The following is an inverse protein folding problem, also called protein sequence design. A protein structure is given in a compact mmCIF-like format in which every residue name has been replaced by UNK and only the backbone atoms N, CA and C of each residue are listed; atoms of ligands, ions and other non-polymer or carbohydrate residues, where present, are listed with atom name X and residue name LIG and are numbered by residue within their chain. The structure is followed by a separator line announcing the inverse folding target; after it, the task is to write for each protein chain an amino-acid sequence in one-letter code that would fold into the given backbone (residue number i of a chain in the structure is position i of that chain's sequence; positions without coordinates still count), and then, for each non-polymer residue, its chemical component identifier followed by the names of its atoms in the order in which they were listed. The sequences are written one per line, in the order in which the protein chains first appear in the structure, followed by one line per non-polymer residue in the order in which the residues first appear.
data_IF_584646622236
#
_entry.id   IF_584646622236
#
_cell.length_a   1.000
_cell.length_b   1.000
_cell.length_c   1.000
_cell.angle_alpha   90.00
_cell.angle_beta   90.00
_cell.angle_gamma   90.00
#
_symmetry.space_group_name_H-M   'P 1'
#
loop_
_entity.id
_entity.type
_entity.pdbx_description
1 polymer ?
#
# COMPACT_ATOMS: atom_id res chain seq x y z
N UNK A 1 -3.94 -11.82 17.05
CA UNK A 1 -2.53 -10.72 17.16
C UNK A 1 -3.75 -9.24 17.01
N UNK A 2 -2.92 -8.21 17.53
CA UNK A 2 -3.46 -6.77 18.18
C UNK A 2 -2.72 -6.25 16.72
N UNK A 3 -3.39 -5.33 16.09
CA UNK A 3 -3.39 -4.34 14.40
C UNK A 3 -2.08 -4.22 14.93
N UNK A 4 -1.27 -3.45 15.96
CA UNK A 4 -0.17 -3.12 16.15
C UNK A 4 0.87 -4.47 16.28
N UNK A 5 0.91 -5.64 16.82
CA UNK A 5 2.09 -6.31 15.76
C UNK A 5 1.62 -7.04 14.68
N UNK A 6 0.85 -6.59 13.73
CA UNK A 6 1.05 -6.84 12.41
C UNK A 6 1.62 -5.88 11.65
N UNK A 7 1.86 -4.56 11.68
CA UNK A 7 2.48 -3.27 11.73
C UNK A 7 3.99 -3.58 12.14
N UNK A 8 4.63 -4.14 13.33
CA UNK A 8 5.86 -4.45 13.57
C UNK A 8 6.48 -6.07 12.87
N UNK A 9 5.44 -7.05 12.58
CA UNK A 9 5.77 -8.01 11.65
C UNK A 9 6.22 -7.35 10.86
N UNK A 10 5.27 -6.49 9.72
CA UNK A 10 5.61 -5.93 8.75
C UNK A 10 6.61 -4.64 8.68
N UNK A 11 7.37 -4.30 9.76
CA UNK A 11 8.56 -3.54 9.56
C UNK A 11 9.67 -4.65 9.60
N UNK A 12 9.63 -5.41 10.06
CA UNK A 12 10.69 -6.43 10.10
C UNK A 12 10.65 -7.36 9.25
N UNK A 13 9.37 -7.42 8.51
CA UNK A 13 9.66 -7.84 7.21
C UNK A 13 10.48 -7.19 5.92
N UNK A 14 10.12 -5.62 5.84
CA UNK A 14 11.26 -5.16 4.78
C UNK A 14 12.55 -4.59 5.62
N UNK A 15 12.64 -4.82 6.70
CA UNK A 15 13.81 -4.69 7.32
C UNK A 15 14.74 -6.07 6.93
N UNK A 16 14.11 -6.93 6.93
CA UNK A 16 14.76 -8.46 6.38
C UNK A 16 15.16 -8.13 5.02
N UNK A 17 14.10 -7.83 4.29
CA UNK A 17 13.90 -8.27 2.75
C UNK A 17 15.17 -6.66 2.56
N UNK A 18 15.22 -5.58 2.94
CA UNK A 18 16.20 -4.10 2.69
C UNK A 18 17.64 -4.80 2.98
N UNK A 19 17.65 -6.12 4.33
CA UNK A 19 19.00 -6.48 4.57
C UNK A 19 19.66 -7.47 3.53
N UNK A 20 18.69 -8.44 2.76
CA UNK A 20 18.66 -9.15 1.58
C UNK A 20 19.49 -9.30 0.53
N UNK A 21 18.41 -7.79 0.12
CA UNK A 21 18.80 -7.06 -1.41
C UNK A 21 20.34 -6.35 -1.21
N UNK A 22 20.55 -5.94 0.03
CA UNK A 22 22.31 -5.13 0.33
C UNK A 22 23.09 -6.21 0.59
N UNK A 23 23.02 -7.22 0.57
CA UNK A 23 23.59 -8.38 0.73
C UNK A 23 24.30 -9.10 -0.25
N UNK A 24 22.63 -8.92 -1.22
CA UNK A 24 23.39 -9.75 -2.47
C UNK A 24 24.30 -8.59 -2.84
N UNK A 25 24.40 -7.02 -3.25
CA UNK A 25 25.15 -6.15 -3.60
C UNK A 25 26.18 -6.28 -2.94
N UNK A 26 26.64 -6.77 -1.55
CA UNK A 26 27.76 -6.53 -0.76
C UNK A 26 28.70 -7.67 -1.43
N UNK A 27 27.89 -8.93 -1.69
CA UNK A 27 28.69 -10.50 -1.78
C UNK A 27 29.09 -10.27 -3.64
N UNK A 28 29.14 -9.32 -4.50
CA UNK A 28 29.63 -9.22 -6.07
C UNK A 28 28.84 -10.46 -6.52
N UNK A 29 27.63 -11.08 -5.96
CA UNK A 29 27.06 -12.09 -7.03
C UNK A 29 27.61 -13.40 -6.83
N UNK A 30 28.74 -13.68 -5.34
CA UNK A 30 29.15 -14.99 -4.88
C UNK A 30 27.59 -15.97 -4.71
N UNK A 31 28.11 -17.08 -5.28
CA UNK A 31 27.03 -17.98 -4.78
C UNK A 31 26.74 -17.75 -3.40
N UNK A 32 27.24 -17.75 -2.51
CA UNK A 32 27.18 -17.78 -0.87
C UNK A 32 25.83 -16.37 -1.03
N UNK A 33 26.36 -15.27 -1.11
CA UNK A 33 25.39 -13.98 -1.15
C UNK A 33 24.30 -14.29 -1.75
N UNK A 34 24.09 -14.75 -3.01
CA UNK A 34 23.04 -15.92 -3.77
C UNK A 34 21.89 -16.09 -2.88
N UNK A 35 22.72 -17.22 -2.22
CA UNK A 35 21.92 -18.17 -1.24
C UNK A 35 21.17 -17.74 0.00
N UNK A 36 22.40 -16.69 0.59
CA UNK A 36 22.05 -16.09 2.15
C UNK A 36 20.67 -14.90 1.16
N UNK A 37 20.75 -13.93 0.59
CA UNK A 37 19.70 -13.51 -0.27
C UNK A 37 18.37 -13.94 0.14
N UNK A 38 18.60 -15.29 -0.97
CA UNK A 38 16.98 -16.28 -1.11
C UNK A 38 16.80 -16.57 0.70
N UNK A 39 16.96 -17.07 1.29
CA UNK A 39 16.74 -17.63 2.66
C UNK A 39 16.19 -16.24 3.33
N UNK A 40 16.90 -15.51 3.35
CA UNK A 40 16.32 -13.60 3.73
C UNK A 40 15.06 -13.33 3.47
N UNK A 41 15.01 -13.47 2.23
CA UNK A 41 14.12 -12.99 1.28
C UNK A 41 12.82 -13.96 1.82
N UNK A 42 12.61 -15.04 1.73
CA UNK A 42 11.80 -16.05 1.79
C UNK A 42 11.41 -16.14 3.82
N UNK A 43 12.63 -15.18 4.44
CA UNK A 43 12.19 -15.23 5.99
C UNK A 43 11.15 -13.84 5.98
N UNK A 44 11.57 -12.84 4.96
CA UNK A 44 11.03 -11.42 4.94
C UNK A 44 9.82 -12.23 4.47
N UNK A 45 9.41 -12.60 3.38
CA UNK A 45 7.77 -13.09 2.71
C UNK A 45 7.26 -13.95 4.21
N UNK A 46 7.50 -14.39 4.79
CA UNK A 46 6.70 -15.54 5.46
C UNK A 46 6.74 -14.24 6.79
N UNK A 47 6.98 -13.52 7.48
CA UNK A 47 6.93 -12.01 8.33
C UNK A 47 5.53 -11.51 7.21
N UNK A 48 5.79 -10.97 6.02
CA UNK A 48 4.55 -10.61 5.24
C UNK A 48 3.24 -11.43 5.40
N UNK A 49 3.74 -12.74 5.25
CA UNK A 49 2.44 -13.27 4.86
C UNK A 49 1.42 -13.45 6.60
N UNK A 50 2.61 -13.07 7.70
CA UNK A 50 1.81 -13.04 8.97
C UNK A 50 1.51 -12.39 9.51
N UNK A 51 1.47 -11.34 8.55
CA UNK A 51 1.08 -9.79 8.63
C UNK A 51 -0.10 -9.90 7.91
N UNK A 52 -0.33 -10.55 6.79
CA UNK A 52 -1.89 -10.46 5.98
C UNK A 52 -2.79 -11.10 6.60
N UNK A 53 -3.11 -12.09 7.72
CA UNK A 53 -3.59 -12.51 8.77
C UNK A 53 -4.73 -11.24 9.19
N UNK A 54 -4.20 -10.25 9.48
CA UNK A 54 -4.99 -8.76 10.04
C UNK A 54 -5.48 -7.78 8.80
N UNK A 55 -4.15 -7.55 8.41
CA UNK A 55 -4.47 -6.24 7.00
C UNK A 55 -4.84 -6.38 6.28
N UNK A 56 -5.17 -5.79 5.36
CA UNK A 56 -5.73 -6.20 4.19
C UNK A 56 -4.59 -6.24 2.85
N UNK A 57 -4.82 -7.32 1.89
CA UNK A 57 -3.83 -7.06 1.03
C UNK A 57 -3.17 -6.15 0.57
N UNK A 58 -4.33 -5.01 -0.23
CA UNK A 58 -3.95 -3.95 -1.06
C UNK A 58 -3.01 -3.03 0.37
N UNK A 59 -3.27 -2.80 1.53
CA UNK A 59 -2.53 -2.04 2.39
C UNK A 59 -1.20 -2.46 2.75
N UNK A 60 -1.12 -3.63 3.07
CA UNK A 60 0.21 -4.54 3.82
C UNK A 60 1.57 -4.32 2.02
N UNK A 61 0.58 -4.84 0.88
CA UNK A 61 1.20 -4.76 -0.25
C UNK A 61 1.87 -2.90 -0.50
N UNK A 62 1.37 -2.12 -0.44
CA UNK A 62 1.66 -0.55 -0.79
C UNK A 62 2.57 -0.21 0.06
N UNK A 63 2.45 -0.53 2.03
CA UNK A 63 3.55 0.04 2.46
C UNK A 63 4.77 -0.74 2.29
N UNK A 64 4.67 -2.39 1.84
CA UNK A 64 5.71 -3.19 1.73
C UNK A 64 6.57 -2.64 0.56
N UNK A 65 5.92 -2.18 -0.54
CA UNK A 65 6.45 -2.02 -1.90
C UNK A 65 7.42 -0.50 -1.65
N UNK A 66 6.75 0.54 -1.27
CA UNK A 66 6.65 1.97 -0.95
C UNK A 66 7.99 1.89 -0.55
N UNK A 67 8.06 1.67 0.94
CA UNK A 67 8.70 1.51 1.82
C UNK A 67 10.02 0.67 1.64
N UNK A 68 10.05 -0.71 1.42
CA UNK A 68 10.96 -1.31 0.69
C UNK A 68 11.76 -0.74 -0.08
N UNK A 69 11.55 -0.13 -1.29
CA UNK A 69 11.84 0.80 -2.02
C UNK A 69 12.53 1.82 -1.76
N UNK A 70 12.41 2.32 -1.10
CA UNK A 70 12.82 3.86 -0.25
C UNK A 70 14.34 3.08 0.22
N UNK A 71 13.94 2.03 1.13
CA UNK A 71 14.94 2.08 1.79
C UNK A 71 16.36 1.26 1.06
N UNK A 72 15.96 0.35 0.13
CA UNK A 72 17.03 -0.28 -0.36
C UNK A 72 17.42 0.54 -1.55
N UNK A 73 17.11 1.79 -2.06
CA UNK A 73 17.56 2.50 -3.01
C UNK A 73 18.74 3.44 -1.58
N UNK A 74 17.84 3.70 -0.71
CA UNK A 74 18.52 4.91 0.10
C UNK A 74 19.96 4.47 0.87
N UNK A 75 19.90 2.59 0.92
CA UNK A 75 20.85 2.19 1.79
C UNK A 75 22.13 1.96 0.58
N UNK A 76 21.61 1.90 -0.38
CA UNK A 76 22.49 1.24 -1.94
C UNK A 76 23.76 3.01 -2.12
N UNK A 77 22.79 3.88 -2.00
CA UNK A 77 23.08 4.94 -1.83
C UNK A 77 24.37 5.15 -1.03
N UNK A 78 23.92 5.45 -0.13
CA UNK A 78 24.98 6.04 1.51
C UNK A 78 26.14 4.66 1.55
N UNK A 79 25.65 2.72 1.35
CA UNK A 79 26.76 2.28 1.77
C UNK A 79 27.49 2.18 0.24
N UNK A 80 27.31 1.62 -0.43
CA UNK A 80 28.13 1.25 -1.82
C UNK A 80 28.79 2.65 -2.44
N UNK A 81 28.44 3.52 -1.81
CA UNK A 81 29.17 4.89 -1.97
C UNK A 81 29.72 5.14 -3.38
N UNK A 82 28.81 4.28 -4.63
CA UNK A 82 28.94 4.48 -5.95
C UNK A 82 29.39 5.85 -6.40
N UNK A 83 30.64 5.95 -7.20
CA UNK A 83 30.52 7.28 -8.07
C UNK A 83 29.83 7.22 -9.08
N UNK A 84 28.57 7.24 -9.13
CA UNK A 84 27.64 7.61 -10.49
C UNK A 84 28.13 8.00 -11.42
N UNK A 85 28.54 7.47 -12.48
CA UNK A 85 28.57 9.01 -13.67
C UNK A 85 27.38 9.62 -13.95
N UNK A 86 27.39 10.65 -14.38
CA UNK A 86 26.46 11.33 -15.58
C UNK A 86 25.18 10.56 -16.08
N UNK A 87 25.77 9.51 -16.73
CA UNK A 87 25.00 8.96 -17.35
C UNK A 87 23.79 8.15 -16.42
N UNK A 88 24.76 7.14 -15.05
CA UNK A 88 23.86 6.45 -14.53
C UNK A 88 22.93 7.46 -13.48
N UNK A 89 23.70 8.60 -12.77
CA UNK A 89 22.60 9.84 -12.40
C UNK A 89 21.14 9.90 -12.99
N UNK A 90 21.35 10.32 -14.82
CA UNK A 90 20.32 10.23 -15.28
C UNK A 90 19.54 9.37 -15.31
N UNK A 91 19.99 7.73 -15.49
CA UNK A 91 19.05 6.88 -15.47
C UNK A 91 18.66 6.36 -14.37
N UNK A 92 19.02 6.68 -13.01
CA UNK A 92 18.19 6.79 -11.90
C UNK A 92 17.45 7.53 -11.67
N UNK A 93 17.87 8.98 -12.12
CA UNK A 93 16.75 10.24 -12.30
C UNK A 93 15.07 9.65 -13.57
N UNK A 94 15.89 9.32 -14.29
CA UNK A 94 14.60 8.74 -14.99
C UNK A 94 13.68 7.74 -14.44
N UNK A 95 14.30 6.74 -13.95
CA UNK A 95 13.78 5.50 -13.33
C UNK A 95 13.19 6.31 -11.99
N UNK A 96 13.56 6.91 -11.21
CA UNK A 96 12.23 7.74 -10.24
C UNK A 96 11.35 8.48 -10.70
N UNK A 97 11.52 9.32 -11.99
CA UNK A 97 10.28 9.93 -12.64
C UNK A 97 9.43 8.73 -13.50
N UNK A 98 10.09 7.78 -13.31
CA UNK A 98 9.00 6.69 -14.19
C UNK A 98 8.54 5.72 -13.04
N UNK A 99 8.76 5.42 -11.87
CA UNK A 99 8.37 5.03 -10.47
C UNK A 99 7.31 5.97 -10.26
N UNK A 100 7.82 7.73 -10.39
CA UNK A 100 6.83 8.63 -9.95
C UNK A 100 5.53 9.08 -10.77
N UNK A 101 5.77 8.50 -12.01
CA UNK A 101 4.71 8.67 -13.07
C UNK A 101 3.16 8.01 -13.13
N UNK A 102 4.41 6.23 -12.62
CA UNK A 102 3.19 5.08 -11.97
C UNK A 102 2.91 5.57 -10.78
N UNK A 103 3.34 5.50 -9.86
CA UNK A 103 2.87 6.38 -9.02
C UNK A 103 1.35 7.40 -8.53
N UNK A 104 1.98 8.67 -9.61
CA UNK A 104 1.11 9.33 -9.72
C UNK A 104 -0.46 9.24 -10.52
N UNK A 105 -0.21 7.67 -11.67
CA UNK A 105 -1.21 7.30 -12.38
C UNK A 105 -2.17 6.81 -11.49
N UNK A 106 -1.20 5.72 -10.71
CA UNK A 106 -1.80 4.70 -9.56
C UNK A 106 -3.34 5.36 -8.62
N UNK A 107 -2.05 7.07 -7.91
CA UNK A 107 -3.34 7.70 -7.26
C UNK A 107 -4.24 8.23 -7.83
N UNK A 108 -4.24 8.60 -9.41
CA UNK A 108 -5.08 9.11 -9.86
C UNK A 108 -6.45 8.12 -10.20
N UNK A 109 -6.14 6.44 -9.96
CA UNK A 109 -6.38 5.66 -10.29
C UNK A 109 -7.50 5.47 -9.16
N UNK A 110 -6.84 5.18 -8.13
CA UNK A 110 -7.22 4.86 -6.93
C UNK A 110 -8.34 5.88 -6.40
N UNK A 111 -8.01 7.33 -6.42
CA UNK A 111 -8.57 8.69 -6.14
C UNK A 111 -10.23 8.63 -6.98
N UNK A 112 -10.21 8.13 -8.24
CA UNK A 112 -11.51 7.60 -9.23
C UNK A 112 -12.24 6.57 -8.49
N UNK A 113 -11.52 5.28 -8.32
CA UNK A 113 -12.75 4.39 -7.17
C UNK A 113 -13.04 4.85 -6.40
N UNK A 114 -12.58 5.64 -4.88
CA UNK A 114 -12.34 6.02 -3.81
C UNK A 114 -13.71 7.30 -4.28
N UNK A 115 -13.92 8.07 -5.15
CA UNK A 115 -14.94 8.93 -5.70
C UNK A 115 -16.30 8.18 -6.36
N UNK A 116 -16.07 7.20 -6.78
CA UNK A 116 -17.05 6.51 -7.57
C UNK A 116 -17.73 6.17 -6.21
N UNK A 117 -16.69 5.51 -5.13
CA UNK A 117 -17.55 4.28 -4.17
C UNK A 117 -18.15 5.34 -3.00
N UNK A 118 -17.26 6.82 -3.34
CA UNK A 118 -17.76 7.83 -2.05
C UNK A 118 -19.38 8.16 -2.96
N UNK A 119 -19.48 8.35 -4.04
CA UNK A 119 -20.71 8.71 -4.44
C UNK A 119 -21.48 7.33 -4.59
N UNK A 120 -21.26 6.62 -4.60
CA UNK A 120 -22.58 5.25 -4.76
C UNK A 120 -22.83 5.39 -2.78
N UNK A 121 -21.93 5.48 -2.22
CA UNK A 121 -22.28 5.75 -0.59
C UNK A 121 -23.56 7.06 -0.37
N UNK A 122 -22.98 7.77 -0.84
CA UNK A 122 -23.71 9.18 -1.05
C UNK A 122 -25.61 9.21 -1.40
N UNK A 123 -25.21 8.52 -2.49
CA UNK A 123 -27.15 7.92 -3.60
C UNK A 123 -27.75 7.05 -2.57
N UNK A 124 -26.93 5.96 -1.52
CA UNK A 124 -27.62 5.23 -0.49
C UNK A 124 -28.49 5.88 -0.07
N UNK A 125 -27.78 6.51 0.77
CA UNK A 125 -27.79 7.81 1.87
C UNK A 125 -28.81 8.49 1.91
N UNK A 126 -29.01 9.00 0.26
CA UNK A 126 -30.05 10.14 0.29
C UNK A 126 -31.41 9.23 -0.22
N UNK A 127 -31.27 7.46 -1.06
CA UNK A 127 -32.16 7.08 -0.79
C UNK A 127 -33.05 6.47 0.25
N UNK A 128 -32.59 6.05 1.46
CA UNK A 128 -32.73 6.02 2.71
C UNK A 128 -33.50 7.22 3.41
N UNK A 129 -33.12 8.08 2.93
CA UNK A 129 -33.29 9.81 3.59
C UNK A 129 -34.76 9.50 2.96
N UNK A 130 -34.98 10.02 2.04
CA UNK A 130 -36.68 9.83 0.84
C UNK A 130 -37.34 8.55 1.15
N UNK A 131 -36.96 7.44 1.37
CA UNK A 131 -37.99 6.25 1.54
C UNK A 131 -38.71 6.60 2.92
N UNK A 132 -37.45 6.99 3.95
CA UNK A 132 -37.88 7.58 5.51
C UNK A 132 -39.00 8.67 5.78
N UNK A 133 -38.45 9.66 4.54
CA UNK A 133 -39.67 11.01 4.13
C UNK A 133 -41.02 10.85 3.82
N UNK A 134 -41.01 9.50 2.78
CA UNK A 134 -42.06 9.31 2.16
C UNK A 134 -42.89 8.33 3.27
N UNK A 135 -42.24 7.68 3.70
CA UNK A 135 -43.12 6.90 5.05
C UNK A 135 -43.46 8.25 5.75
N UNK A 136 -42.93 8.73 6.24
CA UNK A 136 -43.41 9.68 7.44
C UNK A 136 -44.53 10.42 6.99
N UNK A 137 -44.69 11.08 5.56
CA UNK A 137 -45.60 11.88 4.80
C UNK A 137 -47.03 11.60 4.79
N UNK A 138 -46.65 9.79 4.76
CA UNK A 138 -47.94 8.72 4.58
C UNK A 138 -48.48 8.66 5.40
N UNK A 139 -47.50 8.25 6.68
CA UNK A 139 -48.49 8.67 8.25
C UNK A 139 -49.06 9.63 8.83
N UNK A 140 -48.43 10.87 8.35
CA UNK A 140 -49.29 11.96 8.61
C UNK A 140 -50.27 12.25 8.02
N UNK A 141 -50.33 11.40 6.48
CA UNK A 141 -51.82 11.80 5.57
C UNK A 141 -52.65 11.35 6.42
N UNK A 142 -52.36 9.39 6.94
CA UNK A 142 -53.37 8.89 7.19
C UNK A 142 -53.86 9.48 8.76
N UNK A 143 -52.93 10.08 9.41
CA UNK A 143 -53.69 10.79 10.78
C UNK A 143 -54.43 11.69 10.49
N UNK A 144 -54.42 12.75 9.65
CA UNK A 144 -55.26 13.61 9.11
C UNK A 144 -56.69 12.88 8.80
N UNK A 145 -56.87 11.75 8.05
CA UNK A 145 -58.15 11.36 7.68
C UNK A 145 -59.09 10.78 9.06
N UNK A 146 -57.91 10.47 9.85
CA UNK A 146 -58.53 9.31 11.05
C UNK A 146 -59.39 11.01 11.89
N UNK A 147 -58.90 12.16 11.68
CA UNK A 147 -59.71 13.63 12.87
C UNK A 147 -60.50 14.13 12.30
N UNK A 148 -61.29 13.62 10.37
CA UNK A 148 -62.48 14.42 10.08
C UNK A 148 -63.62 13.44 10.14
#
# INVERSE_FOLDING_TARGET
MSLKVAYCLLVAAISTEVLAVNLMKASEGALFGFVSMLVLLVVSYYFMALSLKRLSISVAYAIWEVLGAVCVVGISLFYFGEELFWTQKLGILLSFCGIGLINYAEIKAQKSEAKEAKKAAESMECMESNEQESQRNSQQHEAQKESQ
#
